data_IF_292998629073
#
_entry.id   IF_292998629073
#
_cell.length_a   1.000
_cell.length_b   1.000
_cell.length_c   1.000
_cell.angle_alpha   90.00
_cell.angle_beta   90.00
_cell.angle_gamma   90.00
#
_symmetry.space_group_name_H-M   'P 1'
#
loop_
_entity.id
_entity.type
_entity.pdbx_description
1 polymer ?
#
# COMPACT_ATOMS: atom_id res chain seq x y z
N UNK A 1 9.58 -26.35 8.66
CA UNK A 1 9.45 -25.06 8.69
C UNK A 1 9.68 -24.46 7.37
N UNK A 2 9.43 -24.07 6.64
CA UNK A 2 9.86 -23.57 5.42
C UNK A 2 10.19 -21.79 4.91
N UNK A 3 11.19 -21.11 5.15
CA UNK A 3 11.62 -19.88 5.30
C UNK A 3 11.06 -19.40 3.58
N UNK A 4 10.51 -18.07 4.04
CA UNK A 4 10.43 -17.38 2.64
C UNK A 4 11.75 -16.89 2.28
N UNK A 5 11.20 -16.91 0.72
CA UNK A 5 12.49 -16.23 -0.32
C UNK A 5 12.90 -15.17 -0.26
N UNK A 6 13.81 -15.10 -0.30
CA UNK A 6 14.94 -13.86 -0.69
C UNK A 6 13.79 -12.36 -1.50
N UNK A 7 13.43 -13.22 -2.36
CA UNK A 7 12.44 -12.28 -3.37
C UNK A 7 11.21 -11.59 -2.18
N UNK A 8 10.51 -12.81 -1.55
CA UNK A 8 9.59 -12.27 -0.87
C UNK A 8 10.13 -11.46 0.70
N UNK A 9 11.03 -11.02 0.96
CA UNK A 9 11.92 -10.57 1.93
C UNK A 9 11.91 -9.00 1.55
N UNK A 10 12.51 -9.30 0.13
CA UNK A 10 12.45 -7.26 -0.40
C UNK A 10 11.44 -6.75 -0.68
N UNK A 11 9.99 -7.98 -1.50
CA UNK A 11 8.97 -7.41 -1.62
C UNK A 11 8.58 -6.66 -0.26
N UNK A 12 8.72 -7.81 1.12
CA UNK A 12 7.69 -7.19 2.38
C UNK A 12 8.61 -5.79 2.53
N UNK A 13 10.01 -5.76 2.55
CA UNK A 13 10.61 -4.82 2.89
C UNK A 13 10.11 -3.23 2.46
N UNK A 14 10.12 -3.55 0.57
CA UNK A 14 9.77 -2.55 -0.09
C UNK A 14 8.13 -2.02 0.21
N UNK A 15 7.14 -3.12 0.21
CA UNK A 15 5.90 -2.80 0.99
C UNK A 15 5.95 -1.55 2.07
N UNK A 16 6.86 -2.30 3.60
CA UNK A 16 7.15 -1.44 4.33
C UNK A 16 7.26 -0.11 4.42
N UNK A 17 8.50 -0.01 3.51
CA UNK A 17 8.45 1.50 3.16
C UNK A 17 8.01 2.04 2.77
N UNK A 18 6.87 1.67 1.61
CA UNK A 18 5.66 2.77 1.05
C UNK A 18 4.78 2.54 2.59
N UNK A 19 4.27 2.09 2.71
CA UNK A 19 2.95 1.81 3.52
C UNK A 19 3.51 2.92 4.92
N UNK A 20 4.74 2.18 5.19
CA UNK A 20 4.96 3.89 6.63
C UNK A 20 5.31 4.64 5.78
N UNK A 21 5.82 5.44 5.02
CA UNK A 21 6.08 7.06 3.88
C UNK A 21 4.75 7.27 3.54
N UNK A 22 3.65 6.40 3.55
CA UNK A 22 2.36 6.68 3.17
C UNK A 22 1.45 7.04 4.00
N UNK A 23 2.15 6.16 5.14
CA UNK A 23 1.24 6.27 6.42
C UNK A 23 1.49 7.63 7.42
N UNK A 24 2.58 8.69 7.13
CA UNK A 24 3.17 9.07 7.58
C UNK A 24 2.52 10.43 7.25
N UNK A 25 2.33 10.78 5.79
CA UNK A 25 2.04 11.73 4.77
C UNK A 25 0.86 11.79 5.05
N UNK A 26 -0.13 10.81 5.02
CA UNK A 26 -1.72 10.82 5.17
C UNK A 26 -1.99 11.23 6.55
N UNK A 27 -0.73 10.24 7.65
CA UNK A 27 -1.17 10.60 9.27
C UNK A 27 -0.99 12.33 9.40
N UNK A 28 0.21 11.81 9.45
CA UNK A 28 0.95 13.64 10.25
C UNK A 28 1.21 15.28 9.37
N UNK A 29 0.88 14.79 7.93
CA UNK A 29 1.27 15.96 7.17
C UNK A 29 -0.13 15.71 5.98
N UNK A 30 -1.50 15.47 6.50
CA UNK A 30 -2.12 15.33 5.59
C UNK A 30 -3.31 16.65 4.99
N UNK A 31 -2.73 18.24 5.42
CA UNK A 31 -3.04 19.27 4.73
C UNK A 31 -1.79 19.80 3.64
N UNK A 32 -0.55 19.48 4.19
CA UNK A 32 0.20 20.28 3.73
C UNK A 32 0.21 19.48 2.02
N UNK A 33 0.22 17.92 2.19
CA UNK A 33 -0.31 16.94 0.98
C UNK A 33 -1.03 17.25 0.43
N UNK A 34 -2.66 17.61 0.84
CA UNK A 34 -3.74 17.73 0.22
C UNK A 34 -3.54 18.92 -0.87
N UNK A 35 -2.70 20.06 -0.47
CA UNK A 35 -2.18 21.51 -0.94
C UNK A 35 -1.56 21.11 -2.22
N UNK A 36 -0.42 20.12 -1.96
CA UNK A 36 0.47 19.86 -2.61
C UNK A 36 -0.34 19.15 -4.17
N UNK A 37 -1.14 18.49 -3.83
CA UNK A 37 -1.97 17.14 -4.89
C UNK A 37 -2.96 18.13 -5.53
N UNK A 38 -3.47 19.41 -5.10
CA UNK A 38 -4.29 19.91 -5.59
C UNK A 38 -5.79 19.02 -5.45
N UNK A 39 -6.15 18.50 -4.55
CA UNK A 39 -7.14 17.27 -4.63
C UNK A 39 -8.31 17.68 -4.49
N UNK A 40 -9.67 17.82 -5.13
CA UNK A 40 -10.58 18.54 -5.20
C UNK A 40 -11.76 18.33 -3.87
N UNK A 41 -11.45 16.83 -2.59
CA UNK A 41 -11.97 16.38 -1.68
C UNK A 41 -11.14 16.21 -0.43
N UNK A 42 -11.42 17.20 0.38
CA UNK A 42 -10.24 16.53 1.18
C UNK A 42 -11.37 16.53 2.96
N UNK A 43 -11.01 15.30 3.56
CA UNK A 43 -11.72 14.94 4.64
C UNK A 43 -10.01 14.52 5.40
N UNK A 44 -9.81 15.30 6.60
CA UNK A 44 -8.24 14.91 7.67
C UNK A 44 -8.79 13.98 8.30
N UNK A 45 -10.41 13.56 8.59
CA UNK A 45 -10.12 12.31 9.89
C UNK A 45 -10.10 11.13 8.47
N UNK A 46 -10.43 10.77 7.45
CA UNK A 46 -10.40 10.04 6.23
C UNK A 46 -8.98 9.81 6.62
N UNK A 47 -8.22 10.85 5.91
CA UNK A 47 -6.72 11.10 5.33
C UNK A 47 -5.72 10.33 6.80
N UNK A 48 -6.28 10.87 7.70
CA UNK A 48 -5.41 10.13 9.23
C UNK A 48 -5.91 8.41 9.77
N UNK A 49 -7.27 8.57 9.28
CA UNK A 49 -7.46 6.82 9.69
C UNK A 49 -6.74 6.11 8.22
N UNK A 50 -7.04 6.70 6.74
CA UNK A 50 -5.90 6.00 5.71
C UNK A 50 -4.35 6.13 6.72
N UNK A 51 -3.65 7.15 7.14
CA UNK A 51 -2.22 7.08 7.37
C UNK A 51 -2.03 6.23 8.34
N UNK A 52 -3.15 5.68 9.07
CA UNK A 52 -2.98 4.88 10.28
C UNK A 52 -2.48 3.38 9.90
N UNK A 53 -4.02 3.03 8.81
CA UNK A 53 -4.01 1.73 8.06
C UNK A 53 -2.50 1.31 7.90
N UNK A 54 -2.52 2.01 6.87
CA UNK A 54 -0.86 2.49 5.95
C UNK A 54 0.29 2.01 7.04
N UNK A 55 0.41 2.88 8.05
CA UNK A 55 1.60 2.95 9.09
C UNK A 55 1.54 1.36 9.58
N UNK A 56 0.36 1.18 10.17
CA UNK A 56 -0.02 -0.19 10.94
C UNK A 56 0.46 -1.75 9.73
N UNK A 57 -0.26 -1.49 8.52
CA UNK A 57 0.67 -2.48 8.20
C UNK A 57 1.96 -2.40 7.63
N UNK A 58 2.63 -1.61 7.68
CA UNK A 58 3.70 -1.17 7.27
C UNK A 58 4.60 -2.03 8.51
N UNK A 59 4.36 -1.58 9.79
CA UNK A 59 4.37 -2.14 10.93
C UNK A 59 4.18 -3.28 11.25
N UNK A 60 3.40 -3.87 10.16
CA UNK A 60 3.09 -5.86 10.33
C UNK A 60 4.32 -6.46 9.32
N UNK A 61 4.26 -5.57 8.22
CA UNK A 61 5.16 -6.16 7.14
C UNK A 61 6.43 -6.28 7.56
N UNK A 62 7.29 -5.56 8.59
CA UNK A 62 8.37 -5.72 9.18
C UNK A 62 7.93 -6.95 10.40
N UNK A 63 6.82 -6.71 10.66
CA UNK A 63 7.37 -7.63 11.85
C UNK A 63 7.15 -9.04 11.23
N UNK A 64 6.58 -9.28 10.14
CA UNK A 64 6.83 -10.59 9.09
C UNK A 64 8.16 -10.86 8.59
N UNK A 65 9.04 -9.63 8.11
CA UNK A 65 10.14 -10.11 7.49
C UNK A 65 11.51 -10.58 9.05
N UNK A 66 11.09 -10.22 10.63
CA UNK A 66 12.01 -10.86 11.15
C UNK A 66 11.29 -12.17 11.21
N UNK A 67 9.55 -12.68 11.72
CA UNK A 67 9.51 -14.16 11.71
C UNK A 67 10.18 -14.95 10.82
N UNK A 68 9.91 -14.34 9.35
CA UNK A 68 10.61 -15.18 8.20
C UNK A 68 9.84 -16.53 7.66
N UNK A 69 8.76 -17.07 8.59
CA UNK A 69 8.19 -18.39 8.37
C UNK A 69 6.60 -18.50 7.69
N UNK A 70 6.23 -18.91 6.64
CA UNK A 70 5.65 -19.21 5.67
C UNK A 70 4.75 -18.65 6.56
N UNK A 71 4.51 -20.22 7.27
CA UNK A 71 2.56 -19.95 7.88
C UNK A 71 2.53 -18.95 8.59
N UNK A 72 3.32 -18.47 9.49
CA UNK A 72 2.92 -17.65 10.12
C UNK A 72 2.31 -16.10 9.41
N UNK A 73 2.81 -16.07 8.59
CA UNK A 73 3.10 -14.60 7.50
C UNK A 73 2.18 -14.87 6.26
N UNK A 74 1.74 -16.11 5.73
CA UNK A 74 0.88 -16.09 4.62
C UNK A 74 -0.47 -15.61 5.12
N UNK A 75 -1.40 -15.12 6.13
CA UNK A 75 -2.26 -14.36 6.19
C UNK A 75 -2.02 -12.94 6.00
N UNK A 76 -0.75 -12.73 6.62
CA UNK A 76 -0.81 -11.17 6.66
C UNK A 76 -0.31 -10.89 4.99
N UNK A 77 0.53 -11.59 4.29
CA UNK A 77 0.45 -11.33 2.60
C UNK A 77 -0.56 -11.29 1.86
N UNK A 78 -1.53 -12.31 2.47
CA UNK A 78 -2.87 -12.26 1.68
C UNK A 78 -4.36 -11.22 2.40
N UNK A 79 -3.79 -10.41 3.61
CA UNK A 79 -4.11 -8.97 4.25
C UNK A 79 -3.76 -8.22 3.11
N UNK A 80 -2.51 -7.93 2.84
CA UNK A 80 -2.04 -7.12 1.74
C UNK A 80 -2.47 -6.97 0.29
N UNK A 81 -2.59 -8.54 -0.10
CA UNK A 81 -2.96 -7.93 -1.59
C UNK A 81 -4.54 -7.82 -1.58
N UNK A 82 -5.18 -7.62 -0.21
CA UNK A 82 -6.41 -6.88 -0.24
C UNK A 82 -6.53 -5.59 0.00
N UNK A 83 -5.40 -4.93 0.82
CA UNK A 83 -5.40 -3.77 0.58
C UNK A 83 -4.96 -2.99 -0.52
N UNK A 84 -4.07 -3.44 -1.28
CA UNK A 84 -3.29 -3.27 -2.44
C UNK A 84 -4.01 -3.28 -3.50
N UNK A 85 -5.16 -4.44 -3.96
CA UNK A 85 -6.33 -4.23 -4.51
C UNK A 85 -7.72 -3.38 -4.52
N UNK A 86 -7.49 -3.12 -2.91
CA UNK A 86 -8.86 -1.80 -2.48
C UNK A 86 -8.32 -0.92 -3.30
N UNK A 87 -7.21 0.08 -2.25
CA UNK A 87 -7.02 0.93 -2.83
C UNK A 87 -6.35 1.41 -3.99
N UNK A 88 -5.76 0.32 -4.76
CA UNK A 88 -5.33 0.73 -6.40
C UNK A 88 -6.72 0.97 -7.39
N UNK A 89 -7.75 -0.15 -6.72
CA UNK A 89 -9.03 0.29 -7.59
C UNK A 89 -9.57 1.51 -7.32
N UNK A 90 -9.63 2.32 -6.07
CA UNK A 90 -10.06 3.51 -5.22
C UNK A 90 -9.15 4.51 -6.56
N UNK A 91 -7.81 4.63 -6.31
CA UNK A 91 -7.39 5.32 -7.15
C UNK A 91 -7.75 5.17 -8.34
N UNK A 92 -7.99 4.15 -9.33
CA UNK A 92 -8.29 3.68 -10.84
C UNK A 92 -9.34 4.41 -10.72
N UNK A 93 -10.56 4.40 -9.59
CA UNK A 93 -11.80 5.08 -10.24
C UNK A 93 -12.10 6.58 -10.29
N UNK A 94 -10.92 7.03 -8.82
CA UNK A 94 -10.83 8.63 -9.43
C UNK A 94 -10.13 9.17 -10.35
N UNK A 95 -9.47 8.47 -11.08
CA UNK A 95 -9.11 8.75 -12.40
C UNK A 95 -9.90 9.10 -13.58
N UNK A 96 -11.02 8.35 -13.44
CA UNK A 96 -12.19 8.08 -14.08
C UNK A 96 -13.41 8.78 -14.29
N UNK A 97 -13.47 9.16 -12.77
CA UNK A 97 -14.57 9.48 -12.16
C UNK A 97 -14.53 11.69 -11.78
N UNK A 98 -13.82 12.00 -11.22
CA UNK A 98 -13.57 13.32 -10.26
C UNK A 98 -13.01 14.29 -11.16
N UNK A 99 -12.99 14.43 -12.23
CA UNK A 99 -12.38 15.35 -13.40
C UNK A 99 -11.23 16.10 -12.44
N UNK A 100 -10.41 15.61 -12.50
CA UNK A 100 -9.25 15.87 -11.31
C UNK A 100 -8.45 17.12 -11.77
N UNK A 101 -8.06 17.84 -10.92
CA UNK A 101 -6.54 18.66 -11.70
C UNK A 101 -5.70 17.32 -12.02
N UNK A 102 -4.22 17.99 -12.95
CA UNK A 102 -3.44 17.85 -12.86
C UNK A 102 -2.53 17.13 -12.17
N UNK A 103 -1.89 17.97 -10.86
CA UNK A 103 -1.41 17.04 -9.91
C UNK A 103 -1.99 16.14 -9.66
N UNK A 104 -3.46 16.32 -8.77
CA UNK A 104 -4.20 15.03 -8.33
C UNK A 104 -4.92 14.12 -9.43
N UNK A 105 -4.78 13.91 -10.58
CA UNK A 105 -4.56 13.20 -11.73
C UNK A 105 -3.82 12.35 -11.25
N UNK A 106 -2.04 12.59 -11.39
CA UNK A 106 -1.18 12.50 -11.68
C UNK A 106 -0.79 11.61 -10.13
N UNK A 107 -1.01 11.99 -9.27
CA UNK A 107 -0.73 10.86 -7.54
C UNK A 107 -2.17 10.03 -7.72
N UNK A 108 -3.34 10.08 -8.34
CA UNK A 108 -4.18 9.22 -9.04
C UNK A 108 -3.82 7.79 -9.23
N UNK A 109 -3.68 8.29 -10.82
CA UNK A 109 -2.85 7.52 -11.72
C UNK A 109 -1.74 7.04 -11.02
N UNK A 110 -0.45 7.51 -10.71
CA UNK A 110 0.64 7.05 -10.17
C UNK A 110 -0.30 5.87 -8.44
N UNK A 111 -0.68 6.21 -7.85
CA UNK A 111 -1.48 5.24 -6.43
C UNK A 111 -1.95 4.35 -7.45
N UNK A 112 -2.82 3.92 -8.54
CA UNK A 112 -3.49 2.75 -9.24
C UNK A 112 -2.10 1.97 -9.29
N UNK A 113 -1.35 2.68 -10.28
CA UNK A 113 0.07 2.20 -10.81
C UNK A 113 0.65 1.11 -9.86
N UNK A 114 1.39 1.92 -8.34
CA UNK A 114 2.05 1.46 -7.58
C UNK A 114 1.19 0.36 -6.77
N UNK A 115 -0.14 0.70 -6.18
CA UNK A 115 -0.66 -0.16 -5.51
C UNK A 115 -1.33 -1.78 -6.37
N UNK A 116 -1.23 -1.69 -7.38
CA UNK A 116 -1.76 -2.91 -8.78
C UNK A 116 -0.27 -3.73 -9.22
N UNK A 117 0.52 -2.67 -9.16
CA UNK A 117 2.17 -2.83 -9.01
C UNK A 117 2.57 -4.11 -7.90
N UNK A 118 2.32 -3.64 -7.01
CA UNK A 118 2.32 -4.18 -5.56
C UNK A 118 1.65 -5.37 -5.61
N UNK A 119 -0.02 -5.49 -5.76
CA UNK A 119 -0.62 -6.78 -5.80
C UNK A 119 0.19 -7.97 -6.70
N UNK A 120 0.56 -7.20 -8.29
CA UNK A 120 1.07 -8.49 -8.84
C UNK A 120 1.97 -8.93 -8.37
N UNK A 121 3.11 -8.27 -7.97
CA UNK A 121 4.22 -8.57 -7.60
C UNK A 121 4.09 -9.38 -6.51
N UNK A 122 3.21 -8.98 -5.51
CA UNK A 122 3.01 -10.16 -4.57
C UNK A 122 2.10 -11.39 -4.55
N UNK A 123 1.44 -11.22 -5.67
CA UNK A 123 0.52 -12.30 -6.31
C UNK A 123 1.82 -13.51 -7.01
N UNK A 124 2.23 -13.34 -7.88
CA UNK A 124 3.23 -13.89 -8.22
C UNK A 124 4.68 -14.65 -7.43
N UNK A 125 4.79 -13.39 -6.25
CA UNK A 125 5.94 -14.56 -4.94
C UNK A 125 5.09 -15.05 -4.26
N UNK A 126 3.65 -14.98 -3.92
CA UNK A 126 2.97 -15.86 -3.36
C UNK A 126 2.35 -17.08 -3.49
N UNK A 127 2.41 -17.11 -4.81
CA UNK A 127 1.87 -18.40 -6.30
C UNK A 127 3.12 -19.53 -6.30
N UNK A 128 4.67 -18.87 -6.18
CA UNK A 128 5.95 -19.90 -6.29
C UNK A 128 6.20 -19.49 -4.86
N UNK A 129 5.66 -19.25 -3.52
CA UNK A 129 5.92 -20.02 -2.59
C UNK A 129 4.82 -21.00 -2.07
N UNK A 130 4.19 -20.94 -2.62
CA UNK A 130 2.72 -21.99 -2.10
C UNK A 130 3.10 -23.67 -2.65
N UNK A 131 3.87 -22.86 -3.93
CA UNK A 131 4.24 -24.63 -5.03
C UNK A 131 5.36 -24.97 -4.50
#
# INVERSE_FOLDING_TARGET
MTEITKAMKIYLLVTSITCIAYGIIYGFLPWEFHLFIDYPFYDPGVSAALGAVLFAFGGFNLIALKKAEWEKIRMYIELGMTLHILWGTVSLWEVFTYGLSQPALTNASFNAALFFGLFILTFLLYRKQGD
#
